data_IF_399918901803
#
_entry.id   IF_399918901803
#
_cell.length_a   1.000
_cell.length_b   1.000
_cell.length_c   1.000
_cell.angle_alpha   90.00
_cell.angle_beta   90.00
_cell.angle_gamma   90.00
#
_symmetry.space_group_name_H-M   'P 1'
#
loop_
_entity.id
_entity.type
_entity.pdbx_description
1 polymer ?
#
# COMPACT_ATOMS: atom_id res chain seq x y z
N UNK A 1 3.14 23.29 -26.84
CA UNK A 1 2.13 22.53 -26.96
C UNK A 1 2.13 21.25 -27.09
N UNK A 2 1.56 20.19 -25.39
CA UNK A 2 2.02 19.18 -25.60
C UNK A 2 0.32 18.62 -26.46
N UNK A 3 0.51 18.34 -27.39
CA UNK A 3 -0.25 17.25 -27.91
C UNK A 3 -0.77 16.75 -26.69
N UNK A 4 -1.76 16.34 -26.27
CA UNK A 4 -3.04 15.77 -25.73
C UNK A 4 -4.00 14.77 -26.74
N UNK A 5 -3.29 13.75 -27.32
CA UNK A 5 -4.19 12.62 -27.30
C UNK A 5 -4.56 11.94 -26.36
N UNK A 6 -5.55 12.74 -26.21
CA UNK A 6 -6.56 11.88 -24.62
C UNK A 6 -6.45 10.57 -25.10
N UNK A 7 -6.25 9.59 -24.96
CA UNK A 7 -6.58 8.33 -24.71
C UNK A 7 -7.68 7.73 -23.45
N UNK A 8 -8.48 7.71 -23.26
CA UNK A 8 -9.48 7.42 -22.63
C UNK A 8 -8.75 6.72 -21.31
N UNK A 9 -9.01 7.13 -20.33
CA UNK A 9 -8.08 6.41 -18.99
C UNK A 9 -8.47 4.70 -19.07
N UNK A 10 -8.09 3.53 -19.21
CA UNK A 10 -8.14 2.47 -18.81
C UNK A 10 -9.62 2.46 -18.02
N UNK A 11 -9.30 2.59 -16.80
CA UNK A 11 -10.84 2.65 -15.74
C UNK A 11 -11.95 3.21 -16.05
N UNK A 12 -11.95 3.89 -17.44
CA UNK A 12 -13.26 4.73 -18.02
C UNK A 12 -13.85 3.79 -18.42
N UNK A 13 -12.65 3.19 -19.26
CA UNK A 13 -13.25 2.12 -20.58
C UNK A 13 -14.22 0.57 -20.06
N UNK A 14 -13.21 0.40 -19.09
CA UNK A 14 -13.92 -0.31 -18.14
C UNK A 14 -15.13 -0.21 -16.98
N UNK A 15 -14.91 0.80 -16.80
CA UNK A 15 -16.27 1.06 -15.92
C UNK A 15 -17.43 0.81 -17.23
N UNK A 16 -17.69 1.32 -18.35
CA UNK A 16 -18.45 1.88 -19.21
C UNK A 16 -18.74 -0.25 -19.42
N UNK A 17 -17.44 -0.73 -19.85
CA UNK A 17 -18.12 -2.09 -20.40
C UNK A 17 -18.67 -2.81 -19.45
N UNK A 18 -18.42 -3.06 -17.87
CA UNK A 18 -18.76 -3.61 -16.98
C UNK A 18 -20.18 -3.11 -16.40
N UNK A 19 -20.79 -2.05 -16.80
CA UNK A 19 -22.08 -0.88 -16.09
C UNK A 19 -21.50 -0.67 -14.92
N UNK A 20 -20.21 -0.26 -14.48
CA UNK A 20 -20.02 0.02 -13.01
C UNK A 20 -20.01 1.34 -12.39
N UNK A 21 -21.61 2.22 -12.51
CA UNK A 21 -21.67 3.09 -12.60
C UNK A 21 -21.20 3.76 -11.00
N UNK A 22 -21.34 4.92 -10.91
CA UNK A 22 -20.88 5.61 -9.55
C UNK A 22 -19.88 4.85 -8.75
N UNK A 23 -18.94 3.73 -9.16
CA UNK A 23 -17.64 2.89 -8.56
C UNK A 23 -16.67 4.01 -8.75
N UNK A 24 -16.69 5.36 -9.79
CA UNK A 24 -15.42 6.26 -9.93
C UNK A 24 -15.74 7.45 -8.35
N UNK A 25 -17.10 7.74 -7.90
CA UNK A 25 -17.57 8.51 -6.83
C UNK A 25 -17.20 7.83 -5.71
N UNK A 26 -17.28 6.43 -6.00
CA UNK A 26 -17.26 5.28 -4.41
C UNK A 26 -15.45 5.66 -4.42
N UNK A 27 -14.91 5.41 -5.16
CA UNK A 27 -13.32 5.13 -5.11
C UNK A 27 -12.63 6.53 -4.79
N UNK A 28 -13.00 7.69 -5.08
CA UNK A 28 -12.96 8.96 -4.58
C UNK A 28 -13.17 9.60 -3.23
N UNK A 29 -14.41 9.19 -2.82
CA UNK A 29 -15.31 9.39 -1.65
C UNK A 29 -14.36 8.43 -0.41
N UNK A 30 -13.91 6.90 -0.83
CA UNK A 30 -12.65 6.16 -0.30
C UNK A 30 -11.11 6.56 0.01
N UNK A 31 -10.86 7.34 -0.79
CA UNK A 31 -9.54 8.28 -1.26
C UNK A 31 -9.96 9.35 -0.51
N UNK A 32 -10.48 9.96 -0.42
CA UNK A 32 -10.82 11.31 0.47
C UNK A 32 -10.88 11.29 1.88
N UNK A 33 -11.30 10.18 2.44
CA UNK A 33 -11.15 10.10 4.19
C UNK A 33 -9.87 10.37 4.28
N UNK A 34 -10.57 10.67 5.98
CA UNK A 34 -8.77 10.60 6.82
C UNK A 34 -7.98 9.58 7.09
N UNK A 35 -6.94 9.94 7.24
CA UNK A 35 -5.64 8.70 6.81
C UNK A 35 -6.05 7.41 7.42
N UNK A 36 -6.78 7.57 8.69
CA UNK A 36 -6.55 6.11 9.57
C UNK A 36 -7.88 5.77 9.21
N UNK A 37 -7.92 5.98 8.07
CA UNK A 37 -9.98 5.42 7.36
C UNK A 37 -9.85 5.10 5.64
N UNK A 38 -8.72 5.59 5.47
CA UNK A 38 -9.01 6.02 4.01
C UNK A 38 -8.50 4.86 3.42
N UNK A 39 -8.52 4.07 2.11
CA UNK A 39 -8.05 3.21 1.39
C UNK A 39 -7.41 3.45 0.79
N UNK A 40 -5.97 2.88 0.61
CA UNK A 40 -5.03 2.71 0.13
C UNK A 40 -4.89 2.40 -1.89
N UNK A 41 -4.61 2.97 -2.43
CA UNK A 41 -4.69 2.94 -4.15
C UNK A 41 -4.51 1.49 -4.54
N UNK A 42 -3.46 0.78 -3.28
CA UNK A 42 -3.59 -1.23 -3.89
C UNK A 42 -4.65 -1.46 -3.50
N UNK A 43 -5.74 -0.91 -2.05
CA UNK A 43 -6.66 -1.70 -1.80
C UNK A 43 -8.06 -0.94 -2.64
N UNK A 44 -8.17 0.27 -2.71
CA UNK A 44 -9.04 0.73 -4.21
C UNK A 44 -8.82 -0.17 -5.69
N UNK A 45 -7.93 -0.46 -5.95
CA UNK A 45 -7.23 -1.22 -6.88
C UNK A 45 -8.04 -3.35 -7.18
N UNK A 46 -7.83 -3.62 -5.43
CA UNK A 46 -8.47 -5.11 -5.12
C UNK A 46 -10.06 -4.88 -5.03
N UNK A 47 -10.80 -3.70 -4.47
CA UNK A 47 -12.21 -3.39 -4.43
C UNK A 47 -12.81 -3.04 -6.10
N UNK A 48 -12.17 -2.48 -7.22
CA UNK A 48 -12.39 -1.87 -8.40
C UNK A 48 -12.14 -3.87 -9.39
N UNK A 49 -10.89 -4.37 -8.69
CA UNK A 49 -10.81 -5.60 -9.81
C UNK A 49 -11.57 -6.45 -9.16
N UNK A 50 -12.32 -6.41 -8.35
CA UNK A 50 -13.48 -7.52 -7.73
C UNK A 50 -14.64 -7.16 -8.21
N UNK A 51 -15.01 -5.55 -8.40
CA UNK A 51 -16.54 -5.08 -9.15
C UNK A 51 -16.23 -5.57 -10.41
N UNK A 52 -15.18 -5.47 -10.98
CA UNK A 52 -15.10 -6.10 -12.63
C UNK A 52 -15.27 -7.62 -12.73
N UNK A 53 -14.85 -8.22 -11.94
CA UNK A 53 -14.95 -9.86 -12.06
C UNK A 53 -16.80 -10.78 -11.37
N UNK A 54 -17.18 -9.50 -10.20
CA UNK A 54 -18.39 -9.87 -10.24
C UNK A 54 -19.67 -9.23 -11.12
N UNK A 55 -19.23 -8.40 -11.91
CA UNK A 55 -19.72 -8.22 -13.23
C UNK A 55 -19.98 -8.95 -13.86
N UNK A 56 -18.75 -9.39 -14.43
CA UNK A 56 -18.57 -10.43 -15.56
C UNK A 56 -19.56 -11.97 -15.38
N UNK A 57 -19.44 -12.74 -14.00
CA UNK A 57 -19.92 -13.45 -13.49
C UNK A 57 -21.89 -13.54 -13.55
N UNK A 58 -22.10 -12.40 -13.38
CA UNK A 58 -23.63 -11.88 -13.12
C UNK A 58 -23.66 -12.15 -15.07
N UNK A 59 -23.39 -11.21 -15.66
CA UNK A 59 -23.63 -11.62 -17.36
C UNK A 59 -23.29 -12.57 -17.90
N UNK A 60 -22.52 -13.83 -17.25
CA UNK A 60 -22.48 -14.94 -17.36
C UNK A 60 -23.45 -15.83 -16.72
N UNK A 61 -24.64 -15.24 -15.98
CA UNK A 61 -25.63 -15.69 -15.07
C UNK A 61 -25.01 -16.32 -13.84
N UNK A 62 -23.63 -16.42 -13.30
CA UNK A 62 -22.95 -16.85 -12.16
C UNK A 62 -23.09 -16.18 -11.32
N UNK A 63 -23.96 -16.47 -10.17
CA UNK A 63 -23.83 -15.71 -8.67
C UNK A 63 -22.97 -16.51 -7.36
N UNK A 64 -21.55 -15.98 -7.13
CA UNK A 64 -20.75 -16.06 -6.33
C UNK A 64 -20.99 -15.40 -4.80
N UNK A 65 -20.94 -15.96 -3.92
CA UNK A 65 -20.40 -15.09 -2.61
C UNK A 65 -19.18 -14.22 -2.56
N UNK A 66 -19.37 -13.53 -2.08
CA UNK A 66 -18.35 -12.18 -1.73
C UNK A 66 -16.76 -12.69 -1.70
N UNK A 67 -16.59 -13.66 -0.91
CA UNK A 67 -15.28 -14.16 -0.37
C UNK A 67 -14.43 -15.03 -1.47
N UNK A 68 -15.51 -15.98 -2.60
CA UNK A 68 -14.75 -16.70 -3.49
C UNK A 68 -14.52 -15.85 -4.45
N UNK A 69 -15.30 -14.90 -4.66
CA UNK A 69 -15.41 -13.83 -6.10
C UNK A 69 -13.84 -13.29 -5.31
N UNK A 70 -13.40 -12.49 -4.49
CA UNK A 70 -12.16 -12.12 -4.00
C UNK A 70 -10.90 -12.66 -4.49
N UNK A 71 -11.46 -14.17 -3.77
CA UNK A 71 -10.14 -15.26 -4.17
C UNK A 71 -10.00 -15.62 -5.87
N UNK A 72 -10.86 -15.66 -6.51
CA UNK A 72 -10.80 -15.94 -8.10
C UNK A 72 -10.02 -13.99 -8.44
N UNK A 73 -10.48 -13.23 -8.42
CA UNK A 73 -9.93 -11.87 -9.16
C UNK A 73 -8.48 -11.72 -8.41
N UNK A 74 -7.85 -12.02 -6.97
CA UNK A 74 -6.62 -12.21 -6.59
C UNK A 74 -5.97 -12.80 -8.20
N UNK A 75 -6.55 -14.29 -7.88
CA UNK A 75 -5.80 -15.28 -8.76
C UNK A 75 -5.62 -14.63 -10.35
N UNK A 76 -7.01 -14.86 -10.69
CA UNK A 76 -6.91 -13.72 -12.20
C UNK A 76 -5.56 -12.78 -12.38
N UNK A 77 -5.89 -11.90 -11.71
CA UNK A 77 -4.93 -10.71 -11.71
C UNK A 77 -3.26 -10.95 -11.58
N UNK A 78 -3.18 -11.93 -10.65
CA UNK A 78 -1.31 -12.57 -10.42
C UNK A 78 -1.55 -13.58 -11.72
N UNK A 79 -2.34 -13.71 -13.10
CA UNK A 79 -2.31 -14.48 -13.67
C UNK A 79 -1.90 -16.09 -13.51
N UNK A 80 -2.04 -16.87 -12.40
CA UNK A 80 -1.95 -18.03 -12.05
C UNK A 80 -3.08 -18.69 -12.37
N UNK A 81 -2.11 -19.88 -13.49
CA UNK A 81 -3.12 -20.59 -13.92
C UNK A 81 -3.89 -21.86 -13.04
N UNK A 82 -3.74 -21.78 -11.56
CA UNK A 82 -4.02 -22.25 -10.77
C UNK A 82 -5.71 -22.52 -10.44
N UNK A 83 -6.63 -21.68 -11.60
CA UNK A 83 -7.94 -21.66 -11.19
C UNK A 83 -8.63 -22.52 -11.87
N UNK A 84 -7.82 -23.99 -12.24
CA UNK A 84 -8.29 -25.49 -12.77
C UNK A 84 -9.77 -26.22 -11.93
N UNK A 85 -9.94 -25.21 -10.73
CA UNK A 85 -11.02 -25.65 -10.01
C UNK A 85 -12.58 -25.18 -10.28
N UNK A 86 -12.46 -23.91 -11.20
CA UNK A 86 -13.74 -23.13 -11.28
C UNK A 86 -14.15 -23.27 -12.74
N UNK A 87 -13.20 -23.65 -13.58
CA UNK A 87 -13.54 -23.58 -14.77
C UNK A 87 -14.61 -22.72 -15.38
N UNK A 88 -13.90 -21.49 -15.25
CA UNK A 88 -15.37 -20.12 -15.75
C UNK A 88 -15.32 -20.07 -17.17
N UNK A 89 -14.44 -20.31 -17.87
CA UNK A 89 -14.31 -19.95 -19.11
C UNK A 89 -15.07 -20.93 -19.90
N UNK A 90 -15.27 -22.10 -19.53
CA UNK A 90 -16.65 -23.12 -20.06
C UNK A 90 -17.92 -22.51 -19.04
N UNK A 91 -17.80 -21.74 -18.46
CA UNK A 91 -19.38 -21.14 -18.34
C UNK A 91 -19.43 -19.67 -18.63
N UNK A 92 -18.80 -19.48 -19.59
CA UNK A 92 -18.95 -17.98 -20.75
C UNK A 92 -18.21 -16.94 -20.00
N UNK A 93 -17.18 -17.23 -19.13
CA UNK A 93 -16.73 -15.64 -18.19
C UNK A 93 -15.28 -15.83 -19.07
N UNK A 94 -14.57 -15.09 -19.84
CA UNK A 94 -13.50 -15.12 -20.44
C UNK A 94 -12.36 -14.50 -19.57
N UNK A 95 -12.21 -15.25 -19.00
CA UNK A 95 -10.62 -15.10 -17.91
C UNK A 95 -9.16 -14.24 -18.10
N UNK A 96 -9.38 -14.45 -19.60
CA UNK A 96 -7.79 -13.63 -20.19
C UNK A 96 -8.65 -12.34 -20.10
N UNK A 97 -9.58 -12.42 -20.68
CA UNK A 97 -10.28 -10.55 -20.80
C UNK A 97 -10.40 -9.81 -19.79
N UNK A 98 -10.98 -10.68 -18.82
CA UNK A 98 -11.47 -9.92 -17.38
C UNK A 98 -9.94 -9.71 -16.40
N UNK A 99 -9.06 -10.80 -16.44
CA UNK A 99 -7.31 -10.16 -16.23
C UNK A 99 -6.98 -8.89 -17.24
N UNK A 100 -7.36 -9.11 -18.70
CA UNK A 100 -6.74 -7.84 -19.35
C UNK A 100 -7.52 -6.41 -18.86
N UNK A 101 -8.76 -6.66 -18.26
CA UNK A 101 -9.31 -5.58 -17.80
C UNK A 101 -9.04 -5.19 -16.47
N UNK A 102 -8.61 -5.68 -15.73
CA UNK A 102 -7.68 -5.31 -14.46
C UNK A 102 -6.67 -4.35 -13.90
N UNK A 103 -7.09 -3.66 -13.55
CA UNK A 103 -6.35 -2.74 -13.33
C UNK A 103 -5.25 -2.55 -12.04
N UNK A 104 -3.80 -2.22 -11.97
CA UNK A 104 -2.96 -1.93 -11.63
C UNK A 104 -3.60 -0.55 -10.31
N UNK A 105 -2.70 -0.55 -9.20
CA UNK A 105 -2.61 0.50 -7.94
C UNK A 105 -2.04 2.10 -8.99
N UNK A 106 -1.07 1.80 -9.61
CA UNK A 106 -1.05 2.83 -10.20
C UNK A 106 -1.98 3.57 -11.64
N UNK A 107 -2.34 2.94 -12.06
CA UNK A 107 -3.74 3.15 -12.73
C UNK A 107 -5.11 3.19 -11.78
N UNK A 108 -5.13 3.92 -10.73
CA UNK A 108 -6.06 4.12 -9.51
C UNK A 108 -5.66 5.26 -9.47
N UNK A 109 -4.27 5.69 -8.99
CA UNK A 109 -3.59 6.83 -8.25
C UNK A 109 -3.81 7.54 -9.85
N UNK A 110 -3.08 7.36 -10.80
CA UNK A 110 -3.26 8.69 -11.88
C UNK A 110 -4.86 8.33 -12.15
N UNK A 111 -6.12 8.02 -12.05
CA UNK A 111 -7.09 7.93 -12.62
C UNK A 111 -7.78 9.50 -11.67
N UNK A 112 -7.54 9.08 -9.64
CA UNK A 112 -7.73 9.51 -8.87
C UNK A 112 -7.02 11.64 -8.83
N UNK A 113 -5.77 11.11 -9.51
CA UNK A 113 -4.98 12.50 -9.29
C UNK A 113 -4.83 13.61 -10.53
N UNK A 114 -4.97 12.74 -11.77
CA UNK A 114 -4.86 13.47 -12.97
C UNK A 114 -6.18 13.70 -14.07
N UNK A 115 -7.36 12.35 -13.73
CA UNK A 115 -8.77 12.25 -14.20
C UNK A 115 -9.98 13.01 -13.32
N UNK A 116 -9.80 12.56 -11.84
CA UNK A 116 -10.96 13.35 -10.96
C UNK A 116 -10.06 14.19 -10.30
N UNK A 117 -8.83 14.61 -10.61
CA UNK A 117 -8.57 16.11 -9.97
C UNK A 117 -8.44 16.35 -8.49
N UNK A 118 -8.07 14.73 -7.75
CA UNK A 118 -9.14 14.53 -6.45
C UNK A 118 -7.26 14.67 -5.81
N UNK A 119 -7.05 15.59 -5.06
CA UNK A 119 -6.00 15.59 -3.67
C UNK A 119 -6.50 15.15 -2.62
N UNK A 120 -5.69 14.31 -1.56
CA UNK A 120 -5.99 14.16 -0.65
C UNK A 120 -4.90 14.57 0.29
N UNK A 121 -5.76 15.90 1.55
CA UNK A 121 -4.51 16.08 2.50
C UNK A 121 -3.90 15.23 2.70
N UNK A 122 -2.71 15.12 2.94
CA UNK A 122 -1.86 14.25 4.13
C UNK A 122 -1.93 15.22 4.80
N UNK A 123 -2.83 14.48 6.39
CA UNK A 123 -1.84 15.14 7.74
C UNK A 123 -0.72 15.07 8.12
N UNK A 124 -0.46 16.15 8.14
CA UNK A 124 1.17 16.04 8.78
C UNK A 124 1.22 15.54 10.11
N UNK A 125 2.20 14.28 9.76
CA UNK A 125 1.86 13.16 10.29
C UNK A 125 2.64 13.89 11.83
N UNK A 126 1.59 13.49 13.47
CA UNK A 126 1.83 14.30 14.52
C UNK A 126 3.59 13.58 14.77
N UNK A 127 4.30 14.40 15.89
CA UNK A 127 5.41 14.25 16.18
C UNK A 127 5.39 12.68 16.95
N UNK A 128 4.30 12.65 17.51
CA UNK A 128 4.09 10.91 17.97
C UNK A 128 4.15 10.28 17.07
N UNK A 129 3.55 10.33 16.03
CA UNK A 129 3.44 9.29 15.03
C UNK A 129 4.62 9.07 14.84
N UNK A 130 5.49 10.29 14.08
CA UNK A 130 6.86 9.84 13.90
C UNK A 130 7.79 9.67 14.59
N UNK A 131 7.28 9.76 15.98
CA UNK A 131 8.73 9.10 17.22
C UNK A 131 8.24 7.46 17.27
N UNK A 132 6.87 6.87 16.89
CA UNK A 132 6.27 5.85 16.81
C UNK A 132 6.74 4.57 15.86
N UNK A 133 6.75 5.58 15.30
CA UNK A 133 7.52 4.87 13.54
C UNK A 133 9.22 4.98 13.59
N UNK A 134 9.63 6.02 14.56
CA UNK A 134 11.23 5.53 14.60
C UNK A 134 11.65 4.17 15.29
N UNK A 135 10.62 4.54 16.64
CA UNK A 135 10.05 3.07 17.49
C UNK A 135 10.66 1.66 16.62
N UNK A 136 9.35 1.33 15.55
CA UNK A 136 9.44 0.67 14.63
C UNK A 136 10.55 -0.03 14.18
N UNK A 137 11.63 0.93 13.27
CA UNK A 137 12.40 0.88 12.66
C UNK A 137 13.76 0.11 13.65
N UNK A 138 13.74 1.06 15.25
CA UNK A 138 14.82 0.37 15.79
C UNK A 138 14.50 -1.05 16.40
N UNK A 139 13.65 -0.88 16.83
CA UNK A 139 12.96 -2.87 17.18
C UNK A 139 13.24 -3.85 16.13
N UNK A 140 12.42 -3.08 14.66
CA UNK A 140 13.18 -4.18 13.59
C UNK A 140 14.73 -4.57 13.31
N UNK A 141 15.22 -3.39 13.75
CA UNK A 141 16.50 -3.59 13.32
C UNK A 141 17.39 -4.45 14.62
N UNK A 142 16.65 -4.05 15.83
CA UNK A 142 17.31 -5.04 16.65
C UNK A 142 16.70 -6.73 16.35
N UNK A 143 15.48 -7.07 16.15
CA UNK A 143 15.21 -8.23 15.63
C UNK A 143 16.38 -8.53 15.03
N UNK A 144 16.69 -8.15 13.73
CA UNK A 144 17.26 -8.29 12.29
C UNK A 144 18.74 -9.05 13.20
N UNK A 145 19.46 -8.47 14.06
CA UNK A 145 20.59 -8.07 14.10
C UNK A 145 20.56 -8.74 15.72
N UNK A 146 20.20 -9.33 16.11
CA UNK A 146 19.55 -11.04 17.16
C UNK A 146 19.74 -11.71 16.25
N UNK A 147 18.89 -12.14 15.18
CA UNK A 147 19.14 -12.76 14.13
C UNK A 147 20.29 -13.25 13.09
N UNK A 148 21.02 -12.50 13.40
CA UNK A 148 23.01 -12.71 13.44
C UNK A 148 23.71 -13.09 13.81
N UNK A 149 23.15 -12.32 15.41
CA UNK A 149 23.86 -12.58 16.32
C UNK A 149 23.84 -14.31 16.56
N UNK A 150 22.34 -14.46 16.70
CA UNK A 150 22.06 -16.03 16.61
C UNK A 150 22.29 -17.38 15.97
N UNK A 151 22.21 -16.63 14.59
CA UNK A 151 22.91 -17.56 13.30
C UNK A 151 25.04 -17.54 13.67
N UNK A 152 24.99 -16.25 13.92
CA UNK A 152 27.04 -16.60 14.10
C UNK A 152 27.34 -17.69 15.23
N UNK A 153 26.66 -17.47 16.23
CA UNK A 153 26.70 -18.46 17.91
C UNK A 153 26.13 -19.67 17.09
N UNK A 154 25.30 -20.19 16.37
CA UNK A 154 25.04 -21.35 15.80
C UNK A 154 26.20 -22.48 14.83
N UNK A 155 26.59 -21.20 13.86
CA UNK A 155 27.79 -21.79 13.16
C UNK A 155 29.42 -21.99 14.00
N UNK A 156 29.22 -21.28 15.05
CA UNK A 156 30.68 -21.53 15.84
C UNK A 156 31.41 -20.28 15.34
N UNK A 157 30.79 -19.01 14.84
CA UNK A 157 31.87 -18.07 14.32
C UNK A 157 31.94 -17.01 15.37
N UNK A 158 30.70 -17.06 16.47
CA UNK A 158 30.96 -15.83 17.37
C UNK A 158 31.07 -17.33 18.60
N UNK A 159 31.59 -16.87 20.01
CA UNK A 159 31.62 -17.78 20.95
C UNK A 159 30.98 -17.10 22.45
N UNK A 160 30.25 -17.41 23.35
CA UNK A 160 29.34 -16.81 24.45
C UNK A 160 28.19 -17.10 24.24
N UNK A 161 27.85 -16.52 25.32
CA UNK A 161 26.10 -16.25 25.51
C UNK A 161 25.41 -15.30 24.47
N UNK A 162 24.59 -15.32 23.85
CA UNK A 162 23.80 -14.80 23.23
C UNK A 162 23.24 -12.65 23.95
N UNK A 163 24.00 -12.13 23.45
CA UNK A 163 24.11 -10.95 24.29
C UNK A 163 22.25 -10.23 23.90
N UNK A 164 21.90 -9.40 25.08
CA UNK A 164 20.88 -8.05 24.24
C UNK A 164 21.37 -7.16 23.29
N UNK A 165 20.48 -6.93 22.24
CA UNK A 165 20.80 -5.80 21.59
C UNK A 165 19.36 -4.68 21.46
N UNK A 166 20.08 -3.49 22.05
CA UNK A 166 20.08 -2.68 21.92
C UNK A 166 20.04 -1.55 20.23
N UNK A 167 19.12 -1.16 19.91
CA UNK A 167 19.46 -0.01 18.64
C UNK A 167 18.69 1.13 19.13
N UNK A 168 19.03 2.84 19.48
CA UNK A 168 19.06 4.11 19.05
C UNK A 168 19.57 5.13 18.01
N UNK A 169 18.28 5.28 17.64
CA UNK A 169 19.14 6.40 16.31
C UNK A 169 19.36 7.69 17.07
N UNK A 170 20.24 8.02 16.43
CA UNK A 170 20.92 9.20 17.22
C UNK A 170 21.39 10.51 15.85
N UNK A 171 21.11 11.92 15.86
CA UNK A 171 21.55 12.86 15.06
C UNK A 171 22.11 13.87 15.50
N UNK A 172 23.39 14.32 15.02
CA UNK A 172 24.43 15.48 15.18
C UNK A 172 23.64 17.00 14.84
N UNK A 173 23.23 17.59 15.62
CA UNK A 173 23.44 19.10 15.28
C UNK A 173 24.76 19.69 14.38
N UNK A 174 24.30 20.09 13.36
CA UNK A 174 25.03 20.80 12.35
C UNK A 174 25.56 21.86 12.90
N UNK A 175 24.89 22.76 13.79
CA UNK A 175 25.15 23.88 14.40
C UNK A 175 26.13 24.21 15.63
N UNK A 176 26.46 23.25 16.49
CA UNK A 176 26.64 23.27 18.11
C UNK A 176 27.35 21.75 17.78
N UNK A 177 27.13 20.75 16.98
CA UNK A 177 27.45 19.46 17.02
C UNK A 177 27.31 18.40 18.16
N UNK A 178 26.17 19.11 18.88
CA UNK A 178 25.54 17.77 20.38
C UNK A 178 24.69 17.09 19.48
N UNK A 179 25.48 15.52 20.05
CA UNK A 179 24.33 14.29 19.68
C UNK A 179 23.72 13.84 20.39
N UNK A 180 22.10 13.99 20.00
CA UNK A 180 21.32 13.49 20.61
C UNK A 180 20.14 12.12 20.29
N UNK A 181 19.62 11.76 21.08
CA UNK A 181 18.23 10.71 20.51
C UNK A 181 17.43 11.32 19.62
N UNK A 182 17.23 10.77 18.35
CA UNK A 182 16.23 11.38 16.97
C UNK A 182 14.94 11.38 18.12
N UNK A 183 14.67 10.78 18.58
CA UNK A 183 13.19 10.31 19.46
C UNK A 183 13.05 12.22 20.47
N UNK A 184 13.92 12.10 21.28
CA UNK A 184 14.22 13.76 21.74
C UNK A 184 14.45 14.99 21.45
N UNK A 185 15.29 14.75 19.70
CA UNK A 185 15.19 15.78 19.12
C UNK A 185 13.81 16.10 18.21
N UNK A 186 13.19 15.40 17.94
CA UNK A 186 11.92 15.63 17.03
C UNK A 186 10.36 16.35 18.71
N UNK A 187 10.76 15.73 19.79
CA UNK A 187 9.63 16.20 20.56
C UNK A 187 10.18 17.28 20.81
N UNK A 188 11.44 17.77 20.88
CA UNK A 188 12.02 19.59 21.34
C UNK A 188 11.31 20.05 20.11
N UNK A 189 11.24 19.53 19.22
CA UNK A 189 11.12 20.50 17.68
C UNK A 189 12.65 20.87 16.88
N UNK A 190 13.30 20.28 17.90
CA UNK A 190 14.59 20.75 17.46
C UNK A 190 15.73 20.15 18.07
N UNK A 191 17.30 20.97 18.06
CA UNK A 191 18.56 20.76 19.08
C UNK A 191 18.37 21.30 20.47
N UNK A 192 17.82 20.39 21.49
CA UNK A 192 17.92 20.83 22.72
C UNK A 192 18.90 22.03 22.90
N UNK A 193 19.91 22.05 22.72
CA UNK A 193 20.36 22.85 23.42
C UNK A 193 20.68 24.41 22.06
N UNK A 194 20.12 24.18 20.82
CA UNK A 194 19.98 25.54 20.01
C UNK A 194 18.51 26.55 19.97
N UNK A 195 17.75 25.28 20.36
CA UNK A 195 16.54 25.55 20.33
C UNK A 195 15.82 26.80 21.69
N UNK A 196 16.81 26.34 23.06
CA UNK A 196 16.58 27.44 23.90
C UNK A 196 17.24 28.64 23.75
N UNK A 197 17.55 29.15 22.29
CA UNK A 197 18.35 30.79 22.62
C UNK A 197 17.00 31.22 21.60
N UNK A 198 16.01 31.24 21.15
CA UNK A 198 14.99 31.86 20.75
C UNK A 198 13.76 32.14 21.97
#
# INVERSE_FOLDING_TARGET
>A
MRNATSTRPKIIRVIDKYDLDGIGDEMVAEWTKPESTRRSCRELAEFFNIRVLDAALREAGIIWDRPLVEECAAIIKDRDKSLTGYDLDSRGVDTDEVGGDMVSYQSIYTYLTEYRDTEYEREVDDIHSRVASLGQIETKTETIAAGIISRSVSHNQVYGAEPQIEVTTECICETCETNTEMSVYLRNGGCPTCSRSR
#
